data_IF_542629431948
#
_entry.id   IF_542629431948
#
_cell.length_a   1.000
_cell.length_b   1.000
_cell.length_c   1.000
_cell.angle_alpha   90.00
_cell.angle_beta   90.00
_cell.angle_gamma   90.00
#
_symmetry.space_group_name_H-M   'P 1'
#
loop_
_entity.id
_entity.type
_entity.pdbx_description
1 polymer ?
2 non-polymer ?
3 water ?
#
# COMPACT_ATOMS: atom_id res chain seq x y z
N UNK A 1 -1.61 19.99 1.32
CA UNK A 1 -0.85 19.94 0.04
C UNK A 1 -1.08 18.66 -0.74
N UNK A 2 -0.52 18.61 -1.95
CA UNK A 2 -0.63 17.47 -2.83
C UNK A 2 0.69 16.70 -2.89
N UNK A 3 0.58 15.38 -2.78
CA UNK A 3 1.74 14.49 -2.82
C UNK A 3 1.69 13.62 -4.08
N UNK A 4 2.66 13.84 -4.97
CA UNK A 4 2.75 13.09 -6.22
C UNK A 4 3.14 11.63 -5.96
N UNK A 5 2.85 10.75 -6.92
CA UNK A 5 3.17 9.34 -6.77
C UNK A 5 4.31 8.86 -7.67
N UNK A 6 5.03 9.80 -8.28
CA UNK A 6 6.17 9.47 -9.14
C UNK A 6 7.23 8.71 -8.32
N UNK A 7 7.36 9.07 -7.05
CA UNK A 7 8.29 8.43 -6.12
C UNK A 7 7.49 7.91 -4.92
N UNK A 8 8.14 7.10 -4.09
CA UNK A 8 7.51 6.55 -2.89
C UNK A 8 7.16 7.72 -1.97
N UNK A 9 5.89 7.81 -1.54
CA UNK A 9 5.46 8.89 -0.65
C UNK A 9 5.96 8.72 0.79
N UNK A 10 7.19 9.16 1.03
CA UNK A 10 7.80 9.04 2.36
C UNK A 10 7.57 10.27 3.23
N UNK A 11 7.44 10.02 4.53
CA UNK A 11 7.23 11.06 5.52
C UNK A 11 7.97 10.67 6.80
N UNK A 12 8.21 11.65 7.67
CA UNK A 12 8.88 11.39 8.93
C UNK A 12 7.84 11.55 10.03
N UNK A 13 7.72 10.54 10.87
CA UNK A 13 6.76 10.58 11.97
C UNK A 13 7.49 10.64 13.30
N UNK A 14 6.77 11.09 14.33
CA UNK A 14 7.31 11.20 15.67
C UNK A 14 6.50 10.23 16.52
N UNK A 15 7.16 9.22 17.07
CA UNK A 15 6.50 8.21 17.89
C UNK A 15 7.39 7.65 19.00
N UNK A 16 6.93 7.80 20.24
CA UNK A 16 7.68 7.30 21.38
C UNK A 16 9.04 7.95 21.55
N UNK A 17 9.12 9.24 21.23
CA UNK A 17 10.37 9.97 21.34
C UNK A 17 11.29 9.75 20.16
N UNK A 18 10.97 8.75 19.33
CA UNK A 18 11.76 8.41 18.16
C UNK A 18 11.22 9.00 16.86
N UNK A 19 12.12 9.29 15.93
CA UNK A 19 11.74 9.81 14.62
C UNK A 19 11.98 8.67 13.64
N UNK A 20 10.95 8.34 12.87
CA UNK A 20 11.05 7.26 11.89
C UNK A 20 10.50 7.63 10.53
N UNK A 21 11.21 7.22 9.48
CA UNK A 21 10.75 7.49 8.12
C UNK A 21 9.80 6.36 7.75
N UNK A 22 8.65 6.72 7.19
CA UNK A 22 7.65 5.74 6.83
C UNK A 22 6.96 6.07 5.52
N UNK A 23 6.36 5.05 4.93
CA UNK A 23 5.67 5.16 3.66
C UNK A 23 4.16 5.36 3.82
N UNK A 24 3.61 6.43 3.23
CA UNK A 24 2.16 6.67 3.29
C UNK A 24 1.58 5.56 2.40
N UNK A 25 0.98 4.57 3.04
CA UNK A 25 0.47 3.40 2.33
C UNK A 25 -1.03 3.15 2.40
N UNK A 26 -1.73 3.47 1.31
CA UNK A 26 -3.18 3.26 1.25
C UNK A 26 -3.54 1.77 1.21
N UNK A 27 -2.56 0.94 0.88
CA UNK A 27 -2.79 -0.50 0.83
C UNK A 27 -2.64 -1.17 2.18
N UNK A 28 -2.16 -0.41 3.17
CA UNK A 28 -1.96 -0.92 4.52
C UNK A 28 -3.12 -0.54 5.44
N UNK A 29 -3.83 -1.54 5.96
CA UNK A 29 -4.94 -1.28 6.87
C UNK A 29 -4.43 -0.55 8.12
N UNK A 30 -3.34 -1.06 8.67
CA UNK A 30 -2.72 -0.50 9.86
C UNK A 30 -1.28 -0.07 9.63
N UNK A 31 -0.79 0.80 10.52
CA UNK A 31 0.58 1.28 10.49
C UNK A 31 1.46 0.14 11.01
N UNK A 32 2.54 -0.16 10.29
CA UNK A 32 3.45 -1.23 10.68
C UNK A 32 4.88 -0.70 10.71
N UNK A 33 5.53 -0.83 11.87
CA UNK A 33 6.90 -0.35 12.04
C UNK A 33 7.85 -1.46 12.47
N UNK A 34 9.13 -1.26 12.15
CA UNK A 34 10.19 -2.19 12.51
C UNK A 34 10.28 -2.24 14.03
N UNK A 35 10.92 -3.29 14.56
CA UNK A 35 11.07 -3.46 16.01
C UNK A 35 11.44 -2.20 16.77
N UNK A 36 10.71 -1.97 17.86
CA UNK A 36 10.94 -0.81 18.70
C UNK A 36 10.15 -1.00 19.99
N UNK A 37 10.54 -0.27 21.03
CA UNK A 37 9.85 -0.37 22.31
C UNK A 37 8.71 0.67 22.39
N UNK A 38 7.54 0.21 22.80
CA UNK A 38 6.37 1.06 22.96
C UNK A 38 5.74 0.78 24.32
N UNK A 39 5.16 1.81 24.95
CA UNK A 39 4.52 1.67 26.26
C UNK A 39 3.11 1.09 26.14
N UNK A 40 2.67 0.41 27.20
CA UNK A 40 1.34 -0.18 27.21
C UNK A 40 1.32 -1.67 26.94
N UNK A 41 0.13 -2.25 26.99
CA UNK A 41 -0.03 -3.67 26.74
C UNK A 41 -0.21 -3.89 25.25
N UNK A 42 0.00 -5.13 24.81
CA UNK A 42 -0.13 -5.46 23.39
C UNK A 42 -0.70 -6.85 23.18
N UNK A 43 -1.16 -7.11 21.96
CA UNK A 43 -1.71 -8.40 21.60
C UNK A 43 -0.94 -8.94 20.41
N UNK A 44 -0.64 -10.25 20.40
CA UNK A 44 0.09 -10.82 19.26
C UNK A 44 -0.87 -10.86 18.06
N UNK A 45 -0.33 -10.71 16.86
CA UNK A 45 -1.15 -10.70 15.64
C UNK A 45 -0.32 -11.14 14.43
N UNK A 46 -0.99 -11.72 13.44
CA UNK A 46 -0.34 -12.15 12.21
C UNK A 46 -0.92 -11.36 11.04
N UNK A 47 -0.07 -10.66 10.30
CA UNK A 47 -0.55 -9.89 9.16
C UNK A 47 0.07 -10.40 7.87
N UNK A 48 -0.74 -10.49 6.82
CA UNK A 48 -0.27 -11.01 5.56
C UNK A 48 -0.28 -10.06 4.38
N UNK A 49 0.68 -10.27 3.49
CA UNK A 49 0.80 -9.46 2.30
C UNK A 49 1.56 -10.26 1.26
N UNK A 50 2.22 -9.57 0.34
CA UNK A 50 3.01 -10.25 -0.69
C UNK A 50 4.19 -10.94 0.00
N UNK A 51 4.36 -12.23 -0.27
CA UNK A 51 5.44 -12.98 0.35
C UNK A 51 5.00 -13.74 1.59
N UNK A 52 3.78 -13.49 2.07
CA UNK A 52 3.30 -14.21 3.23
C UNK A 52 2.99 -13.38 4.46
N UNK A 53 2.98 -14.04 5.61
CA UNK A 53 2.66 -13.40 6.89
C UNK A 53 3.85 -13.17 7.82
N UNK A 54 3.73 -12.15 8.68
CA UNK A 54 4.74 -11.88 9.70
C UNK A 54 3.98 -11.70 11.02
N UNK A 55 4.64 -12.02 12.12
CA UNK A 55 4.06 -11.90 13.44
C UNK A 55 4.41 -10.52 13.98
N UNK A 56 3.42 -9.83 14.56
CA UNK A 56 3.64 -8.49 15.10
C UNK A 56 2.95 -8.29 16.45
N UNK A 57 3.33 -7.23 17.15
CA UNK A 57 2.74 -6.89 18.44
C UNK A 57 1.83 -5.70 18.18
N UNK A 58 0.56 -5.83 18.54
CA UNK A 58 -0.40 -4.76 18.32
C UNK A 58 -0.56 -3.83 19.52
N UNK A 59 -0.24 -2.55 19.32
CA UNK A 59 -0.38 -1.54 20.36
C UNK A 59 -1.46 -0.56 19.93
N UNK A 60 -2.45 -0.35 20.78
CA UNK A 60 -3.52 0.59 20.46
C UNK A 60 -3.30 1.90 21.20
N UNK A 61 -4.02 2.94 20.77
CA UNK A 61 -3.96 4.26 21.37
C UNK A 61 -2.55 4.84 21.53
N UNK A 62 -1.79 4.83 20.44
CA UNK A 62 -0.42 5.36 20.44
C UNK A 62 -0.43 6.74 19.80
N UNK A 63 0.24 7.70 20.44
CA UNK A 63 0.32 9.06 19.93
C UNK A 63 1.40 9.16 18.85
N UNK A 64 1.00 9.69 17.70
CA UNK A 64 1.91 9.85 16.56
C UNK A 64 1.77 11.27 16.00
N UNK A 65 2.86 11.80 15.46
CA UNK A 65 2.85 13.15 14.90
C UNK A 65 3.39 13.17 13.47
N UNK A 66 2.55 13.62 12.54
CA UNK A 66 2.92 13.71 11.13
C UNK A 66 2.58 15.07 10.57
N UNK A 67 3.57 15.74 9.98
CA UNK A 67 3.39 17.05 9.36
C UNK A 67 2.81 18.12 10.29
N UNK A 68 3.00 17.96 11.60
CA UNK A 68 2.48 18.93 12.55
C UNK A 68 1.15 18.55 13.19
N UNK A 69 0.52 17.49 12.67
CA UNK A 69 -0.76 17.01 13.19
C UNK A 69 -0.49 15.94 14.24
N UNK A 70 -1.25 15.96 15.34
CA UNK A 70 -1.08 14.97 16.40
C UNK A 70 -2.27 14.00 16.38
N UNK A 71 -2.01 12.76 15.97
CA UNK A 71 -3.04 11.74 15.88
C UNK A 71 -2.79 10.50 16.74
N UNK A 72 -3.88 9.80 17.07
CA UNK A 72 -3.82 8.59 17.87
C UNK A 72 -4.27 7.40 17.01
N UNK A 73 -3.59 6.27 17.16
CA UNK A 73 -3.95 5.10 16.38
C UNK A 73 -3.23 3.83 16.79
N UNK A 74 -3.52 2.76 16.07
CA UNK A 74 -2.92 1.46 16.31
C UNK A 74 -1.58 1.37 15.60
N UNK A 75 -0.59 0.76 16.26
CA UNK A 75 0.73 0.57 15.68
C UNK A 75 1.12 -0.90 15.84
N UNK A 76 1.42 -1.54 14.72
CA UNK A 76 1.83 -2.94 14.72
C UNK A 76 3.36 -2.92 14.62
N UNK A 77 4.03 -3.55 15.58
CA UNK A 77 5.49 -3.60 15.60
C UNK A 77 5.99 -5.00 15.28
N UNK A 78 6.89 -5.10 14.30
CA UNK A 78 7.41 -6.40 13.93
C UNK A 78 8.51 -6.34 12.89
N UNK A 79 8.93 -7.50 12.36
CA UNK A 79 9.99 -7.57 11.36
C UNK A 79 9.57 -7.18 9.93
N UNK A 80 9.00 -5.99 9.77
CA UNK A 80 8.60 -5.53 8.45
C UNK A 80 9.82 -4.92 7.76
N UNK A 81 10.01 -5.20 6.46
CA UNK A 81 11.16 -4.66 5.74
C UNK A 81 11.10 -3.14 5.54
N UNK A 82 9.90 -2.58 5.63
CA UNK A 82 9.73 -1.14 5.46
C UNK A 82 8.62 -0.63 6.39
N UNK A 83 8.82 0.56 6.94
CA UNK A 83 7.84 1.18 7.83
C UNK A 83 6.72 1.76 6.96
N UNK A 84 5.47 1.47 7.30
CA UNK A 84 4.35 2.00 6.55
C UNK A 84 3.32 2.62 7.47
N UNK A 85 2.77 3.75 7.04
CA UNK A 85 1.72 4.46 7.76
C UNK A 85 0.42 3.97 7.11
N UNK A 86 -0.41 3.28 7.88
CA UNK A 86 -1.64 2.74 7.34
C UNK A 86 -2.83 3.67 7.32
N UNK A 87 -3.93 3.18 6.75
CA UNK A 87 -5.18 3.93 6.65
C UNK A 87 -5.67 4.34 8.05
N UNK A 88 -5.41 3.50 9.04
CA UNK A 88 -5.81 3.76 10.43
C UNK A 88 -5.36 5.16 10.89
N UNK A 89 -4.17 5.58 10.46
CA UNK A 89 -3.65 6.88 10.83
C UNK A 89 -3.93 7.97 9.79
N UNK A 90 -3.82 7.62 8.51
CA UNK A 90 -4.03 8.60 7.44
C UNK A 90 -5.40 9.27 7.45
N UNK A 91 -6.43 8.52 7.84
CA UNK A 91 -7.79 9.06 7.92
C UNK A 91 -7.83 10.19 8.95
N UNK A 92 -7.08 10.03 10.03
CA UNK A 92 -7.04 11.01 11.11
C UNK A 92 -6.49 12.37 10.70
N UNK A 93 -5.63 12.40 9.68
CA UNK A 93 -5.08 13.66 9.21
C UNK A 93 -5.81 14.15 7.96
N UNK A 94 -6.92 13.48 7.64
CA UNK A 94 -7.72 13.84 6.49
C UNK A 94 -7.10 13.59 5.13
N UNK A 95 -6.27 12.55 5.03
CA UNK A 95 -5.62 12.23 3.76
C UNK A 95 -6.53 11.40 2.86
N UNK A 96 -6.54 11.74 1.57
CA UNK A 96 -7.36 11.06 0.58
C UNK A 96 -6.62 10.89 -0.75
N UNK A 97 -7.14 10.01 -1.59
CA UNK A 97 -6.59 9.78 -2.93
C UNK A 97 -7.48 10.60 -3.86
N UNK A 98 -6.87 11.30 -4.82
CA UNK A 98 -7.65 12.12 -5.74
C UNK A 98 -7.16 11.94 -7.17
N UNK A 99 -8.10 12.01 -8.11
CA UNK A 99 -7.78 11.88 -9.53
C UNK A 99 -8.86 12.52 -10.41
N UNK B 1 -12.51 12.74 -8.95
CA UNK B 1 -13.11 12.07 -7.77
C UNK B 1 -12.15 11.98 -6.59
N UNK B 2 -12.72 11.86 -5.40
CA UNK B 2 -11.94 11.75 -4.17
C UNK B 2 -12.30 10.46 -3.44
N UNK B 3 -11.28 9.74 -3.00
CA UNK B 3 -11.49 8.49 -2.29
C UNK B 3 -10.90 8.61 -0.88
N UNK B 4 -11.78 8.54 0.12
CA UNK B 4 -11.36 8.62 1.52
C UNK B 4 -10.77 7.25 1.89
N UNK B 5 -10.14 7.17 3.06
CA UNK B 5 -9.49 5.93 3.46
C UNK B 5 -10.08 5.20 4.67
N UNK B 6 -11.35 5.48 4.98
CA UNK B 6 -12.02 4.83 6.11
C UNK B 6 -12.19 3.33 5.85
N UNK B 7 -12.37 3.00 4.57
CA UNK B 7 -12.52 1.62 4.10
C UNK B 7 -11.42 1.39 3.06
N UNK B 8 -11.15 0.13 2.73
CA UNK B 8 -10.12 -0.15 1.74
C UNK B 8 -10.50 0.49 0.41
N UNK B 9 -9.56 1.21 -0.22
CA UNK B 9 -9.83 1.87 -1.51
C UNK B 9 -9.88 0.85 -2.65
N UNK B 10 -10.92 0.03 -2.64
CA UNK B 10 -11.13 -1.00 -3.66
C UNK B 10 -11.85 -0.36 -4.83
N UNK B 11 -11.37 -0.64 -6.04
CA UNK B 11 -11.97 -0.08 -7.24
C UNK B 11 -12.14 -1.18 -8.29
N UNK B 12 -12.93 -0.88 -9.31
CA UNK B 12 -13.15 -1.82 -10.39
C UNK B 12 -12.19 -1.50 -11.52
N UNK B 13 -11.49 -2.53 -11.98
CA UNK B 13 -10.55 -2.40 -13.08
C UNK B 13 -11.02 -3.31 -14.20
N UNK B 14 -10.58 -3.04 -15.42
CA UNK B 14 -10.94 -3.88 -16.54
C UNK B 14 -9.67 -4.27 -17.25
N UNK B 15 -9.46 -5.57 -17.39
CA UNK B 15 -8.28 -6.09 -18.04
C UNK B 15 -8.67 -7.39 -18.74
N UNK B 16 -8.30 -7.50 -20.02
CA UNK B 16 -8.64 -8.69 -20.79
C UNK B 16 -10.14 -8.76 -21.04
N UNK B 17 -10.80 -7.60 -20.98
CA UNK B 17 -12.23 -7.54 -21.19
C UNK B 17 -13.05 -7.93 -19.97
N UNK B 18 -12.39 -8.25 -18.86
CA UNK B 18 -13.11 -8.65 -17.64
C UNK B 18 -12.97 -7.62 -16.54
N UNK B 19 -14.01 -7.52 -15.72
CA UNK B 19 -14.03 -6.61 -14.58
C UNK B 19 -13.51 -7.36 -13.36
N UNK B 20 -12.65 -6.69 -12.59
CA UNK B 20 -12.06 -7.25 -11.37
C UNK B 20 -11.95 -6.14 -10.32
N UNK B 21 -11.91 -6.53 -9.05
CA UNK B 21 -11.76 -5.57 -7.96
C UNK B 21 -10.27 -5.51 -7.59
N UNK B 22 -9.76 -4.30 -7.41
CA UNK B 22 -8.36 -4.12 -7.07
C UNK B 22 -8.20 -3.02 -6.03
N UNK B 23 -7.13 -3.12 -5.25
CA UNK B 23 -6.83 -2.17 -4.19
C UNK B 23 -5.82 -1.09 -4.63
N UNK B 24 -6.20 0.18 -4.47
CA UNK B 24 -5.31 1.29 -4.79
C UNK B 24 -4.28 1.28 -3.66
N UNK B 25 -3.04 0.96 -4.02
CA UNK B 25 -1.97 0.79 -3.05
C UNK B 25 -0.76 1.71 -3.26
N UNK B 26 -0.68 2.79 -2.50
CA UNK B 26 0.44 3.72 -2.65
C UNK B 26 1.76 3.19 -2.11
N UNK B 27 1.70 2.12 -1.32
CA UNK B 27 2.91 1.52 -0.77
C UNK B 27 3.52 0.49 -1.71
N UNK B 28 2.90 0.33 -2.88
CA UNK B 28 3.36 -0.62 -3.88
C UNK B 28 3.94 0.10 -5.10
N UNK B 29 5.19 -0.17 -5.43
CA UNK B 29 5.81 0.44 -6.61
C UNK B 29 5.14 -0.12 -7.86
N UNK B 30 4.86 -1.42 -7.81
CA UNK B 30 4.28 -2.15 -8.93
C UNK B 30 2.85 -2.65 -8.74
N UNK B 31 2.24 -3.01 -9.86
CA UNK B 31 0.88 -3.54 -9.90
C UNK B 31 0.98 -5.07 -9.91
N UNK B 32 0.38 -5.71 -8.92
CA UNK B 32 0.43 -7.16 -8.80
C UNK B 32 -0.98 -7.74 -8.79
N UNK B 33 -1.30 -8.54 -9.80
CA UNK B 33 -2.62 -9.15 -9.91
C UNK B 33 -2.62 -10.66 -9.66
N UNK B 34 -3.78 -11.15 -9.23
CA UNK B 34 -4.00 -12.57 -8.96
C UNK B 34 -3.86 -13.32 -10.29
N UNK B 35 -3.71 -14.64 -10.22
CA UNK B 35 -3.55 -15.47 -11.40
C UNK B 35 -4.63 -15.22 -12.46
N UNK B 36 -4.17 -15.00 -13.69
CA UNK B 36 -5.05 -14.75 -14.83
C UNK B 36 -4.25 -14.90 -16.11
N UNK B 37 -4.94 -14.88 -17.25
CA UNK B 37 -4.28 -15.01 -18.54
C UNK B 37 -4.07 -13.66 -19.21
N UNK B 38 -2.83 -13.43 -19.65
CA UNK B 38 -2.46 -12.20 -20.35
C UNK B 38 -1.71 -12.58 -21.62
N UNK B 39 -1.94 -11.85 -22.73
CA UNK B 39 -1.31 -12.08 -24.03
C UNK B 39 0.20 -11.81 -24.09
N UNK B 40 0.85 -12.42 -25.09
CA UNK B 40 2.27 -12.23 -25.30
C UNK B 40 3.23 -12.94 -24.36
N UNK B 41 4.49 -12.51 -24.40
CA UNK B 41 5.53 -13.10 -23.58
C UNK B 41 5.72 -12.37 -22.25
N UNK B 42 6.19 -13.10 -21.25
CA UNK B 42 6.46 -12.54 -19.93
C UNK B 42 7.92 -12.75 -19.54
N UNK B 43 8.38 -11.89 -18.64
CA UNK B 43 9.75 -11.88 -18.12
C UNK B 43 9.69 -12.10 -16.61
N UNK B 44 10.73 -12.71 -16.01
CA UNK B 44 10.69 -12.95 -14.57
C UNK B 44 11.03 -11.71 -13.75
N UNK B 45 10.41 -11.60 -12.58
CA UNK B 45 10.70 -10.49 -11.67
C UNK B 45 10.61 -10.97 -10.24
N UNK B 46 11.51 -10.45 -9.41
CA UNK B 46 11.56 -10.79 -8.00
C UNK B 46 11.12 -9.57 -7.21
N UNK B 47 10.01 -9.68 -6.48
CA UNK B 47 9.53 -8.55 -5.68
C UNK B 47 9.47 -8.93 -4.20
N UNK B 48 9.77 -7.96 -3.35
CA UNK B 48 9.74 -8.20 -1.93
C UNK B 48 8.55 -7.54 -1.26
N UNK B 49 7.76 -8.35 -0.56
CA UNK B 49 6.61 -7.83 0.15
C UNK B 49 6.89 -7.89 1.64
N UNK B 50 5.84 -7.72 2.44
CA UNK B 50 6.00 -7.74 3.89
C UNK B 50 6.49 -9.10 4.41
N UNK B 51 6.06 -10.17 3.75
CA UNK B 51 6.44 -11.51 4.17
C UNK B 51 7.67 -12.11 3.53
N UNK B 52 8.29 -11.38 2.61
CA UNK B 52 9.48 -11.88 1.94
C UNK B 52 9.41 -11.71 0.43
N UNK B 53 10.33 -12.36 -0.28
CA UNK B 53 10.36 -12.25 -1.74
C UNK B 53 9.64 -13.38 -2.45
N UNK B 54 9.02 -13.04 -3.57
CA UNK B 54 8.30 -14.02 -4.39
C UNK B 54 8.63 -13.77 -5.87
N UNK B 55 8.45 -14.80 -6.69
CA UNK B 55 8.69 -14.71 -8.12
C UNK B 55 7.36 -14.48 -8.82
N UNK B 56 7.33 -13.48 -9.70
CA UNK B 56 6.11 -13.15 -10.44
C UNK B 56 6.39 -13.09 -11.94
N UNK B 57 5.32 -13.06 -12.74
CA UNK B 57 5.44 -12.97 -14.19
C UNK B 57 5.22 -11.51 -14.56
N UNK B 58 6.14 -10.94 -15.34
CA UNK B 58 6.02 -9.54 -15.74
C UNK B 58 5.59 -9.40 -17.20
N UNK B 59 4.45 -8.74 -17.41
CA UNK B 59 3.91 -8.49 -18.75
C UNK B 59 3.96 -6.98 -18.96
N UNK B 60 4.47 -6.54 -20.10
CA UNK B 60 4.57 -5.11 -20.38
C UNK B 60 3.56 -4.60 -21.40
N UNK B 61 3.31 -3.29 -21.35
CA UNK B 61 2.38 -2.61 -22.26
C UNK B 61 1.02 -3.29 -22.34
N UNK B 62 0.46 -3.60 -21.18
CA UNK B 62 -0.84 -4.23 -21.07
C UNK B 62 -1.89 -3.15 -20.84
N UNK B 63 -2.98 -3.20 -21.59
CA UNK B 63 -4.07 -2.24 -21.42
C UNK B 63 -4.87 -2.63 -20.19
N UNK B 64 -5.04 -1.66 -19.30
CA UNK B 64 -5.78 -1.88 -18.07
C UNK B 64 -6.49 -0.58 -17.73
N UNK B 65 -7.79 -0.69 -17.51
CA UNK B 65 -8.62 0.45 -17.18
C UNK B 65 -8.87 0.46 -15.67
N UNK B 66 -8.61 1.59 -15.04
CA UNK B 66 -8.79 1.72 -13.60
C UNK B 66 -9.74 2.89 -13.34
N UNK B 67 -10.88 2.60 -12.71
CA UNK B 67 -11.88 3.62 -12.42
C UNK B 67 -12.29 4.39 -13.69
N UNK B 68 -12.39 3.68 -14.81
CA UNK B 68 -12.75 4.31 -16.07
C UNK B 68 -11.61 4.94 -16.86
N UNK B 69 -10.43 5.07 -16.26
CA UNK B 69 -9.28 5.67 -16.93
C UNK B 69 -8.39 4.63 -17.59
N UNK B 70 -8.03 4.88 -18.85
CA UNK B 70 -7.20 3.97 -19.63
C UNK B 70 -5.71 4.08 -19.33
N UNK B 71 -5.10 2.94 -19.02
CA UNK B 71 -3.68 2.88 -18.74
C UNK B 71 -3.08 1.77 -19.58
N UNK B 72 -1.79 1.90 -19.89
CA UNK B 72 -1.07 0.89 -20.66
C UNK B 72 0.31 0.77 -20.02
N UNK B 73 0.53 -0.32 -19.30
CA UNK B 73 1.81 -0.48 -18.64
C UNK B 73 2.11 -1.88 -18.15
N UNK B 74 3.07 -1.96 -17.24
CA UNK B 74 3.51 -3.22 -16.66
C UNK B 74 2.58 -3.79 -15.60
N UNK B 75 2.25 -5.06 -15.76
CA UNK B 75 1.39 -5.79 -14.84
C UNK B 75 2.12 -7.05 -14.42
N UNK B 76 2.24 -7.25 -13.11
CA UNK B 76 2.91 -8.43 -12.56
C UNK B 76 1.85 -9.41 -12.09
N UNK B 77 2.02 -10.69 -12.43
CA UNK B 77 1.06 -11.71 -12.03
C UNK B 77 1.74 -12.69 -11.07
N UNK B 78 1.11 -12.91 -9.92
CA UNK B 78 1.69 -13.81 -8.94
C UNK B 78 0.84 -13.95 -7.70
N UNK B 79 1.31 -14.72 -6.70
CA UNK B 79 0.60 -14.95 -5.43
C UNK B 79 0.53 -13.71 -4.56
N UNK B 80 -0.66 -13.12 -4.51
CA UNK B 80 -0.91 -11.92 -3.72
C UNK B 80 -2.29 -12.05 -3.07
N UNK B 81 -2.44 -11.54 -1.84
CA UNK B 81 -3.73 -11.61 -1.13
C UNK B 81 -4.89 -10.95 -1.88
N UNK B 82 -4.58 -9.94 -2.69
CA UNK B 82 -5.60 -9.23 -3.47
C UNK B 82 -4.92 -8.47 -4.62
N UNK B 83 -5.68 -8.17 -5.67
CA UNK B 83 -5.15 -7.41 -6.80
C UNK B 83 -4.70 -6.06 -6.25
N UNK B 84 -3.47 -5.67 -6.56
CA UNK B 84 -2.90 -4.42 -6.07
C UNK B 84 -2.49 -3.49 -7.21
N UNK B 85 -3.03 -2.27 -7.21
CA UNK B 85 -2.69 -1.28 -8.22
C UNK B 85 -1.59 -0.40 -7.61
N UNK B 86 -0.39 -0.50 -8.16
CA UNK B 86 0.73 0.27 -7.65
C UNK B 86 0.92 1.64 -8.26
N UNK B 87 1.98 2.31 -7.85
CA UNK B 87 2.27 3.65 -8.34
C UNK B 87 2.53 3.74 -9.84
N UNK B 88 3.02 2.66 -10.43
CA UNK B 88 3.31 2.66 -11.86
C UNK B 88 2.05 2.97 -12.69
N UNK B 89 0.90 2.48 -12.23
CA UNK B 89 -0.35 2.73 -12.94
C UNK B 89 -1.12 3.92 -12.38
N UNK B 90 -1.00 4.17 -11.07
CA UNK B 90 -1.71 5.30 -10.48
C UNK B 90 -1.20 6.62 -11.07
N UNK B 91 0.09 6.68 -11.39
CA UNK B 91 0.67 7.88 -12.00
C UNK B 91 0.09 8.09 -13.41
N UNK B 92 -0.23 6.99 -14.10
CA UNK B 92 -0.80 7.06 -15.44
C UNK B 92 -2.21 7.65 -15.46
N UNK B 93 -2.94 7.49 -14.37
CA UNK B 93 -4.30 8.02 -14.29
C UNK B 93 -4.36 9.33 -13.50
N UNK B 94 -3.19 9.91 -13.22
CA UNK B 94 -3.12 11.18 -12.50
C UNK B 94 -3.60 11.14 -11.06
N UNK B 95 -3.31 10.06 -10.36
CA UNK B 95 -3.73 9.92 -8.97
C UNK B 95 -2.67 10.45 -8.02
N UNK B 96 -3.11 11.14 -6.97
CA UNK B 96 -2.21 11.72 -5.97
C UNK B 96 -2.82 11.62 -4.57
N UNK B 97 -1.98 11.81 -3.56
CA UNK B 97 -2.41 11.82 -2.16
C UNK B 97 -2.60 13.29 -1.79
N UNK B 98 -3.66 13.60 -1.06
CA UNK B 98 -3.93 14.98 -0.68
C UNK B 98 -4.41 15.08 0.75
N UNK B 99 -4.09 16.20 1.39
CA UNK B 99 -4.52 16.46 2.76
C UNK B 99 -4.42 17.95 3.08
X LIG C 1 6.41 -4.37 -3.80
X LIG C 1 5.22 -3.36 -5.47
X LIG C 1 6.55 -3.40 -4.93
X LIG C 1 6.92 -2.23 -4.19
X LIG C 1 7.82 -2.67 -3.18
X LIG C 1 7.25 -3.96 -2.60
X LIG C 1 4.48 -4.45 -4.90
X LIG C 1 5.00 -4.73 -3.49
X LIG C 1 4.51 -3.74 -2.60
X LIG C 1 4.06 -4.18 -1.43
X LIG C 1 4.03 -5.36 -1.07
X LIG C 1 3.65 -3.14 -0.70
X LIG C 1 3.13 -3.35 0.62
X LIG C 1 3.93 -2.52 1.66
X LIG C 1 5.41 -2.89 1.57
X LIG C 1 5.90 -3.99 2.29
X LIG C 1 7.26 -4.35 2.19
X LIG C 1 8.13 -3.60 1.37
X LIG C 1 7.64 -2.49 0.65
X LIG C 1 6.28 -2.14 0.74
X LIG C 1 1.64 -2.95 0.60
X LIG C 1 1.53 -1.62 0.11
X LIG C 1 1.07 -3.00 1.99
X LIG C 1 0.56 -4.32 2.38
X LIG C 1 1.34 -5.08 3.65
X LIG C 1 1.76 -6.48 3.26
X LIG C 1 2.65 -4.36 3.87
X LIG C 1 0.33 -4.89 5.06
X LIG C 1 -0.58 -5.88 5.45
X LIG C 1 -1.40 -5.66 6.58
X LIG C 1 -1.31 -4.45 7.31
X LIG C 1 -2.13 -4.20 8.43
X LIG C 1 -3.06 -5.23 8.79
X LIG C 1 -0.39 -3.48 6.90
X LIG C 1 0.42 -3.69 5.79
X LIG C 1 -0.79 -4.80 1.99
X LIG C 1 -0.90 -5.15 0.49
X LIG C 1 -2.29 -5.76 0.22
X LIG C 1 0.17 -6.18 0.08
#
# INVERSE_FOLDING_TARGET
>A
PQITLWQRPLVTIKIGGQLKEALLDTGADDTVLEEMSLPGRWKPKMIGGIGGFIKVRQYDQILIEICGHKAIGTVLVGPTPVNVIGRNLMTQIGMTLNF
>B
PQITLWQRPLVTIKIGGQLKEALLDTGADDTVLEEMSLPGRWKPKMIGGIGGFIKVRQYDQILIEICGHKAIGTVLVGPTPVNVIGRNLMTQIGMTLNF
>C hetero
1 DJR C O C27 O9 C2 C1 C3 C5 O4 C4 O5 N1 C6 C8 C9 C11 C13 C14 C12 C10 C7 O6 C15 N2 S O8 O7 C18 C23 C22 C21 O1 C26 C20 C19 C16 C17 C25 C24
#
